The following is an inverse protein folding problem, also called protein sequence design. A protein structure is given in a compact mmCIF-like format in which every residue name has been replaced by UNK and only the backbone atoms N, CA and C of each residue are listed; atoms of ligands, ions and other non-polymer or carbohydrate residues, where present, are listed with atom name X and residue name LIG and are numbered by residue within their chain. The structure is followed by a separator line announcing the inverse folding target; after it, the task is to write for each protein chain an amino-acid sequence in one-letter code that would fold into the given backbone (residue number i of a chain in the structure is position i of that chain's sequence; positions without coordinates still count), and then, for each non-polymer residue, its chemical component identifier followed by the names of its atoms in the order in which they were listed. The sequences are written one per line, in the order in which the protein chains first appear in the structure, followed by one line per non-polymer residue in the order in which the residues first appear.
data_IF_406477081240
#
_entry.id   IF_406477081240
#
_cell.length_a   1.000
_cell.length_b   1.000
_cell.length_c   1.000
_cell.angle_alpha   90.00
_cell.angle_beta   90.00
_cell.angle_gamma   90.00
#
_symmetry.space_group_name_H-M   'P 1'
#
loop_
_entity.id
_entity.type
_entity.pdbx_description
1 polymer ?
#
# COMPACT_ATOMS: atom_id res chain seq x y z
N UNK A 1 -2.44 16.29 0.41
CA UNK A 1 -1.42 16.00 1.63
C UNK A 1 -0.47 14.72 0.76
N UNK A 2 -0.99 13.46 0.54
CA UNK A 2 -0.36 12.33 0.10
C UNK A 2 0.35 12.62 -1.38
N UNK A 3 -0.27 13.36 -1.94
CA UNK A 3 0.86 13.39 -2.85
C UNK A 3 2.14 14.94 -2.56
N UNK A 4 2.05 15.71 -2.02
CA UNK A 4 3.21 16.17 -1.34
C UNK A 4 4.05 15.32 -0.09
N UNK A 5 3.67 14.16 0.48
CA UNK A 5 3.99 13.40 0.66
C UNK A 5 5.15 12.19 0.00
N UNK A 6 4.83 11.78 -1.11
CA UNK A 6 5.32 11.44 -2.24
C UNK A 6 6.25 12.31 -2.81
N UNK A 7 6.33 13.46 -3.34
CA UNK A 7 7.16 14.11 -2.88
C UNK A 7 8.47 14.41 -2.78
N UNK A 8 7.91 14.22 -0.86
CA UNK A 8 8.91 14.65 -0.27
C UNK A 8 9.96 13.12 0.07
N UNK A 9 9.63 12.00 0.24
CA UNK A 9 9.62 10.75 0.20
C UNK A 9 10.55 10.31 -1.01
N UNK A 10 10.24 10.73 -2.06
CA UNK A 10 11.20 10.24 -3.25
C UNK A 10 12.29 11.25 -3.55
N UNK A 11 12.30 13.10 -3.17
CA UNK A 11 13.51 13.87 -2.87
C UNK A 11 14.51 12.79 -2.21
N UNK A 12 14.10 12.72 -0.68
CA UNK A 12 14.74 12.27 0.49
C UNK A 12 15.56 10.75 0.01
N UNK A 13 14.64 9.76 -0.74
CA UNK A 13 15.10 8.82 -0.70
C UNK A 13 16.28 9.28 -2.35
N UNK A 14 16.15 9.74 -3.02
CA UNK A 14 17.01 10.14 -4.17
C UNK A 14 18.49 10.92 -3.78
N UNK A 15 18.40 11.60 -2.62
CA UNK A 15 19.17 12.83 -2.14
C UNK A 15 20.03 11.39 -1.28
N UNK A 16 19.25 10.52 -0.46
CA UNK A 16 20.33 9.85 0.66
C UNK A 16 20.48 8.72 0.31
N UNK A 17 20.47 7.80 -0.84
CA UNK A 17 20.23 6.63 -1.39
C UNK A 17 21.37 5.82 -0.78
N UNK A 18 22.67 6.13 -0.62
CA UNK A 18 23.51 5.31 -0.33
C UNK A 18 23.94 5.47 1.04
N UNK A 19 23.44 6.14 1.70
CA UNK A 19 23.42 6.22 3.16
C UNK A 19 22.64 5.61 4.42
N UNK A 20 21.44 5.18 3.19
CA UNK A 20 19.99 4.72 3.71
C UNK A 20 19.91 3.33 3.49
N UNK A 21 20.66 2.68 2.24
CA UNK A 21 21.26 1.30 1.79
C UNK A 21 22.31 0.48 2.81
N UNK A 22 22.92 1.10 3.83
CA UNK A 22 24.15 1.01 4.64
C UNK A 22 23.48 0.55 5.77
N UNK A 23 22.43 0.89 6.20
CA UNK A 23 21.67 1.47 7.75
C UNK A 23 20.91 -0.06 7.66
N UNK A 24 20.38 -0.90 8.44
CA UNK A 24 19.23 -1.56 8.90
C UNK A 24 18.16 -1.04 8.97
N UNK A 25 17.04 -2.06 8.66
CA UNK A 25 15.50 -1.35 9.02
C UNK A 25 15.34 -1.28 10.30
N UNK A 26 14.38 -0.51 10.99
CA UNK A 26 13.97 -0.72 12.25
C UNK A 26 12.88 -1.94 12.22
N UNK A 27 12.93 -2.19 13.23
CA UNK A 27 12.29 -3.62 14.09
C UNK A 27 10.84 -3.41 13.56
N UNK A 28 10.26 -2.55 13.85
CA UNK A 28 8.62 -2.27 13.82
C UNK A 28 8.33 -1.87 12.41
N UNK A 29 9.38 -1.81 11.51
CA UNK A 29 9.27 -1.42 9.99
C UNK A 29 9.47 -3.14 9.40
N UNK A 30 10.37 -3.91 9.60
CA UNK A 30 10.95 -4.71 9.53
C UNK A 30 9.80 -5.67 9.61
N UNK A 31 8.61 -5.64 11.30
CA UNK A 31 8.07 -6.57 11.34
C UNK A 31 6.55 -6.02 10.46
N UNK A 32 6.03 -4.75 10.09
CA UNK A 32 5.45 -4.51 9.93
C UNK A 32 5.09 -4.86 8.08
N UNK A 33 6.24 -4.33 7.59
CA UNK A 33 6.66 -5.13 5.90
C UNK A 33 6.61 -6.42 5.75
N UNK A 34 7.43 -7.54 6.81
CA UNK A 34 8.04 -8.50 6.28
C UNK A 34 7.02 -9.98 7.09
N UNK A 35 6.51 -9.25 8.25
CA UNK A 35 5.76 -10.19 9.13
C UNK A 35 4.27 -10.44 9.76
N UNK A 36 3.54 -11.02 9.73
CA UNK A 36 2.53 -10.98 11.08
C UNK A 36 1.19 -10.91 9.14
N UNK A 37 -0.29 -10.39 10.01
CA UNK A 37 -1.45 -10.05 8.56
C UNK A 37 -1.16 -8.88 7.93
N UNK A 38 -0.67 -9.29 6.33
CA UNK A 38 -0.34 -8.11 5.78
C UNK A 38 -2.03 -7.58 5.16
N UNK A 39 -2.62 -7.96 6.07
CA UNK A 39 -4.57 -7.31 5.76
C UNK A 39 -4.26 -5.94 5.03
N UNK A 40 -3.54 -4.63 5.77
CA UNK A 40 -3.14 -3.54 4.98
C UNK A 40 -2.80 -3.70 3.77
N UNK A 41 -1.96 -4.67 3.00
CA UNK A 41 -1.69 -4.29 2.18
C UNK A 41 -2.48 -4.32 0.69
N UNK A 42 -3.31 -5.91 1.55
CA UNK A 42 -4.30 -5.85 0.21
C UNK A 42 -5.63 -5.21 0.63
N UNK A 43 -6.33 -4.73 1.76
CA UNK A 43 -7.21 -4.14 1.66
C UNK A 43 -6.97 -2.92 1.27
N UNK A 44 -6.38 -2.08 1.68
CA UNK A 44 -5.96 -0.58 1.63
C UNK A 44 -5.14 -0.18 0.54
N UNK A 45 -5.19 -0.83 -0.53
CA UNK A 45 -4.40 -0.82 -2.04
C UNK A 45 -5.02 -0.54 -2.40
N UNK A 46 -4.71 0.27 -3.90
CA UNK A 46 -5.54 -0.25 -4.86
C UNK A 46 -5.39 -1.19 -6.30
N UNK A 47 -4.96 -2.15 -5.64
CA UNK A 47 -4.38 -2.88 -6.48
C UNK A 47 -4.56 -4.25 -6.40
N UNK A 48 -4.19 -5.53 -6.91
CA UNK A 48 -4.79 -6.53 -6.53
C UNK A 48 -4.51 -6.86 -5.73
N UNK A 49 -5.06 -8.07 -4.87
CA UNK A 49 -4.98 -8.81 -3.72
C UNK A 49 -3.17 -9.17 -3.48
N UNK A 50 -2.50 -9.38 -2.75
CA UNK A 50 -1.15 -9.74 -3.00
C UNK A 50 0.00 -9.91 -4.04
N UNK A 51 -0.48 -8.52 -4.60
CA UNK A 51 0.59 -8.27 -5.86
C UNK A 51 1.77 -7.48 -5.17
N UNK A 52 1.84 -7.05 -4.18
CA UNK A 52 2.22 -6.24 -3.32
C UNK A 52 3.30 -6.91 -2.05
N UNK A 53 4.49 -8.02 -1.85
CA UNK A 53 5.46 -7.61 -0.68
C UNK A 53 6.37 -7.49 -0.87
N UNK A 54 6.96 -6.30 -0.36
CA UNK A 54 7.97 -5.23 -0.77
C UNK A 54 9.15 -5.85 0.52
N UNK A 55 9.94 -6.00 0.09
CA UNK A 55 11.41 -6.28 0.78
C UNK A 55 11.57 -5.29 2.19
N UNK A 56 12.10 -5.47 3.18
CA UNK A 56 12.26 -4.76 4.08
C UNK A 56 14.00 -4.93 4.84
N UNK A 57 14.78 -4.83 3.41
CA UNK A 57 16.33 -5.20 4.22
C UNK A 57 17.14 -4.31 4.39
N UNK A 58 16.48 -3.41 4.37
CA UNK A 58 17.68 -2.01 4.64
C UNK A 58 16.75 -0.77 4.82
N UNK A 59 17.36 0.01 5.74
CA UNK A 59 16.25 1.47 5.83
C UNK A 59 16.36 2.17 4.25
N UNK A 60 16.78 1.70 3.10
CA UNK A 60 16.55 2.51 2.35
C UNK A 60 15.12 1.56 1.41
N UNK A 61 15.18 0.37 1.63
CA UNK A 61 13.65 -0.36 1.33
C UNK A 61 12.58 0.45 2.66
N UNK A 62 13.01 0.35 3.68
CA UNK A 62 11.78 1.07 4.21
C UNK A 62 11.28 2.39 3.77
N UNK A 63 12.09 3.33 3.40
CA UNK A 63 11.87 4.74 2.95
C UNK A 63 11.13 4.38 1.55
N UNK A 64 11.79 3.58 0.43
CA UNK A 64 10.99 3.31 -0.82
C UNK A 64 9.62 2.85 -0.91
N UNK A 65 9.47 1.81 0.36
CA UNK A 65 7.90 1.08 0.66
C UNK A 65 6.87 2.10 1.00
N UNK A 66 7.60 3.59 2.13
CA UNK A 66 6.59 4.03 2.62
C UNK A 66 6.18 4.92 1.50
N UNK A 67 6.81 5.37 0.44
CA UNK A 67 7.24 6.50 -0.65
C UNK A 67 6.14 5.93 -1.50
N UNK A 68 5.84 4.77 -1.57
CA UNK A 68 5.17 3.95 -2.53
C UNK A 68 3.50 3.53 -1.85
N UNK A 69 3.58 3.07 -0.51
CA UNK A 69 2.14 3.18 0.17
C UNK A 69 1.40 5.00 -0.12
N UNK A 70 2.34 5.86 0.05
CA UNK A 70 1.82 6.99 0.16
C UNK A 70 1.42 7.44 -1.54
N UNK A 71 2.11 6.76 -2.46
CA UNK A 71 1.54 6.49 -3.57
C UNK A 71 0.12 6.04 -3.97
N UNK A 72 -0.11 5.11 -3.15
CA UNK A 72 -1.51 4.55 -3.32
C UNK A 72 -2.45 5.38 -2.63
N UNK A 73 -2.12 5.92 -1.23
CA UNK A 73 -3.09 6.53 -0.31
C UNK A 73 -3.64 7.95 -1.52
N UNK A 74 -3.05 8.37 -2.34
CA UNK A 74 -3.36 9.39 -3.13
C UNK A 74 -3.98 8.87 -4.40
N UNK A 75 -4.48 7.76 -4.68
CA UNK A 75 -5.04 7.04 -5.67
C UNK A 75 -6.51 6.71 -4.43
N UNK A 76 -5.92 6.35 -3.45
CA UNK A 76 -7.74 5.84 -2.65
C UNK A 76 -8.36 7.26 -2.31
N UNK A 77 -7.97 8.31 -1.87
CA UNK A 77 -8.18 9.65 -1.86
C UNK A 77 -8.96 10.10 -2.82
N UNK A 78 -8.10 9.74 -4.32
CA UNK A 78 -8.60 10.64 -5.85
C UNK A 78 -10.54 9.60 -5.70
N UNK A 79 -10.14 8.39 -5.79
CA UNK A 79 -10.98 7.19 -6.11
C UNK A 79 -12.00 7.64 -4.59
N UNK A 80 -12.23 8.12 -3.62
CA UNK A 80 -12.95 8.78 -2.67
C UNK A 80 -13.54 10.32 -3.37
N UNK A 81 -12.71 11.28 -3.30
CA UNK A 81 -13.33 12.18 -4.21
C UNK A 81 -14.52 11.94 -5.35
N UNK A 82 -13.30 11.39 -6.49
CA UNK A 82 -14.51 10.91 -7.77
C UNK A 82 -16.10 10.15 -7.44
N UNK A 83 -15.76 9.35 -6.44
CA UNK A 83 -17.48 8.73 -5.64
C UNK A 83 -18.28 9.94 -5.15
N UNK A 84 -17.53 10.46 -4.41
CA UNK A 84 -17.95 12.00 -3.83
C UNK A 84 -18.75 12.83 -4.68
N UNK A 85 -18.29 13.24 -6.03
CA UNK A 85 -18.41 13.91 -7.21
C UNK A 85 -19.73 12.96 -7.81
N UNK A 86 -19.41 11.98 -8.32
CA UNK A 86 -20.09 11.50 -9.34
C UNK A 86 -20.78 10.43 -9.31
N UNK A 87 -20.90 9.57 -7.57
CA UNK A 87 -22.02 8.68 -7.12
C UNK A 87 -21.87 7.47 -7.73
N UNK A 88 -20.82 7.39 -8.26
CA UNK A 88 -20.06 6.20 -8.86
C UNK A 88 -19.64 4.99 -8.22
N UNK A 89 -19.97 3.87 -7.51
CA UNK A 89 -19.40 3.25 -6.63
C UNK A 89 -18.07 2.50 -7.19
N UNK A 90 -17.06 3.09 -6.21
CA UNK A 90 -15.63 2.74 -6.31
C UNK A 90 -15.77 1.60 -5.51
N UNK A 91 -15.56 0.24 -6.37
CA UNK A 91 -15.21 -1.11 -5.81
C UNK A 91 -14.09 -1.03 -5.57
N UNK A 92 -13.73 -1.80 -4.13
CA UNK A 92 -12.09 -2.37 -3.73
C UNK A 92 -11.79 -3.21 -4.66
N UNK A 93 -10.68 -3.74 -4.59
CA UNK A 93 -10.27 -5.12 -5.35
C UNK A 93 -11.15 -6.29 -4.60
N UNK A 94 -11.14 -6.12 -2.99
CA UNK A 94 -11.33 -7.45 -2.56
C UNK A 94 -13.17 -7.84 -2.77
N UNK A 95 -14.28 -7.00 -3.72
CA UNK A 95 -15.25 -7.14 -3.51
C UNK A 95 -15.83 -8.01 -4.63
N UNK A 96 -14.63 -8.21 -5.60
CA UNK A 96 -14.99 -9.70 -6.25
C UNK A 96 -14.63 -10.89 -6.28
N UNK A 97 -13.95 -11.33 -5.30
CA UNK A 97 -13.61 -12.49 -4.23
C UNK A 97 -14.88 -13.07 -4.02
N UNK A 98 -15.81 -12.28 -2.94
CA UNK A 98 -17.09 -12.84 -2.44
C UNK A 98 -18.57 -12.85 -3.34
N UNK A 99 -17.69 -13.17 -5.01
CA UNK A 99 -19.24 -13.93 -5.30
C UNK A 99 -19.40 -14.91 -5.55
N UNK A 100 -18.11 -15.68 -5.76
CA UNK A 100 -18.11 -17.20 -5.53
C UNK A 100 -18.69 -18.15 -4.50
N UNK A 101 -18.80 -17.51 -2.86
CA UNK A 101 -18.90 -18.70 -1.83
C UNK A 101 -20.04 -18.60 -1.62
N UNK A 102 -21.37 -17.69 -2.13
CA UNK A 102 -22.53 -17.20 -1.47
C UNK A 102 -23.62 -18.11 -2.28
N UNK A 103 -23.33 -19.38 -3.28
CA UNK A 103 -24.29 -20.04 -4.09
C UNK A 103 -23.95 -21.61 -3.91
N UNK A 104 -23.90 -21.90 -2.78
CA UNK A 104 -24.14 -23.36 -1.93
C UNK A 104 -25.45 -22.94 -0.99
N UNK A 105 -26.59 -23.42 -1.80
CA UNK A 105 -27.60 -23.58 -1.00
C UNK A 105 -27.41 -25.00 0.34
N UNK A 106 -27.25 -24.82 1.24
CA UNK A 106 -27.48 -26.09 2.69
C UNK A 106 -28.46 -26.85 2.17
N UNK A 107 -27.96 -28.09 2.01
CA UNK A 107 -29.19 -29.53 1.91
C UNK A 107 -29.83 -29.84 2.93
#
# INVERSE_FOLDING_TARGET
LEAHAVDTYSTFVKENRDRLAQLPPPEVAESYYSSGDLYFFDDFQMRPVGSRRPACDSLLDVFTNICEDEGEHVKTMQACQDYALLGTRVVSPHAATSSLADLTPSE
#
